data_IF_116915846950
#
_entry.id   IF_116915846950
#
_cell.length_a   1.000
_cell.length_b   1.000
_cell.length_c   1.000
_cell.angle_alpha   90.00
_cell.angle_beta   90.00
_cell.angle_gamma   90.00
#
_symmetry.space_group_name_H-M   'P 1'
#
loop_
_entity.id
_entity.type
_entity.pdbx_description
1 polymer ?
#
# COMPACT_ATOMS: atom_id res chain seq x y z
N UNK A 1 -15.37 22.48 -28.29
CA UNK A 1 -15.38 23.34 -26.80
C UNK A 1 -14.77 21.95 -26.20
N UNK A 2 -13.15 22.17 -26.08
CA UNK A 2 -12.78 21.00 -24.97
C UNK A 2 -13.01 21.26 -23.79
N UNK A 3 -13.58 19.97 -23.10
CA UNK A 3 -14.22 20.43 -21.55
C UNK A 3 -12.62 20.09 -20.96
N UNK A 4 -12.85 20.81 -19.70
CA UNK A 4 -11.79 20.96 -19.35
C UNK A 4 -12.05 19.73 -18.10
N UNK A 5 -11.17 19.00 -17.70
CA UNK A 5 -11.26 17.51 -16.15
C UNK A 5 -11.89 18.68 -15.49
N UNK A 6 -13.25 17.79 -15.02
CA UNK A 6 -13.24 19.05 -13.26
C UNK A 6 -12.07 18.70 -12.32
N UNK A 7 -11.90 19.79 -11.81
CA UNK A 7 -11.16 19.71 -10.57
C UNK A 7 -11.86 19.67 -9.70
N UNK A 8 -11.93 18.39 -8.37
CA UNK A 8 -13.06 17.99 -6.96
C UNK A 8 -12.29 19.30 -5.99
N UNK A 9 -13.47 19.61 -5.28
CA UNK A 9 -12.90 20.39 -3.83
C UNK A 9 -13.20 19.29 -2.83
N UNK A 10 -12.26 19.31 -1.56
CA UNK A 10 -12.38 18.18 -0.83
C UNK A 10 -13.68 17.46 -0.40
N UNK A 11 -14.55 18.50 -0.24
CA UNK A 11 -15.83 17.89 0.68
C UNK A 11 -16.70 17.47 -0.92
N UNK A 12 -16.07 17.71 -2.08
CA UNK A 12 -17.26 16.34 -3.27
C UNK A 12 -16.20 14.98 -3.14
N UNK A 13 -15.37 14.91 -2.58
CA UNK A 13 -15.16 13.10 -2.61
C UNK A 13 -15.46 12.34 -2.19
N UNK A 14 -15.82 11.44 -2.91
CA UNK A 14 -16.39 9.96 -2.01
C UNK A 14 -15.26 8.76 -2.41
N UNK A 15 -15.10 8.46 -0.85
CA UNK A 15 -14.34 7.51 -0.64
C UNK A 15 -15.01 6.25 -0.51
N UNK A 16 -14.35 5.10 -1.35
CA UNK A 16 -15.04 3.75 -1.01
C UNK A 16 -13.98 2.90 -0.43
N UNK A 17 -13.87 1.54 0.21
CA UNK A 17 -13.83 0.85 0.75
C UNK A 17 -13.40 -0.42 -0.05
N UNK A 18 -11.67 -1.16 0.02
CA UNK A 18 -11.19 -1.66 -0.64
C UNK A 18 -10.49 -2.54 0.07
N UNK A 19 -10.91 -4.22 0.14
CA UNK A 19 -10.09 -4.95 0.69
C UNK A 19 -9.48 -5.99 -0.14
N UNK A 20 -8.04 -6.31 0.43
CA UNK A 20 -7.04 -7.01 -1.07
C UNK A 20 -6.32 -7.95 -0.11
N UNK A 21 -6.48 -9.37 -1.12
CA UNK A 21 -5.36 -10.16 -0.50
C UNK A 21 -3.81 -10.29 -0.71
N UNK A 22 -3.19 -10.40 -0.07
CA UNK A 22 -1.90 -9.91 -0.20
C UNK A 22 -1.33 -11.62 -0.61
N UNK A 23 -2.11 -12.80 0.01
CA UNK A 23 -1.43 -14.17 -0.36
C UNK A 23 -0.79 -14.44 -1.48
N UNK A 24 0.77 -14.63 -1.52
CA UNK A 24 1.44 -15.04 -2.80
C UNK A 24 1.57 -13.67 -3.90
N UNK A 25 1.20 -12.56 -3.55
CA UNK A 25 0.76 -12.16 -4.47
C UNK A 25 2.44 -10.99 -4.42
N UNK A 26 2.91 -10.65 -5.55
CA UNK A 26 4.69 -10.41 -5.61
C UNK A 26 4.40 -8.52 -4.82
N UNK A 27 5.20 -8.57 -3.94
CA UNK A 27 5.07 -7.12 -2.94
C UNK A 27 5.42 -5.62 -3.86
N UNK A 28 6.15 -5.92 -4.84
CA UNK A 28 6.34 -4.40 -5.53
C UNK A 28 4.79 -4.29 -6.40
N UNK A 29 4.31 -5.19 -7.21
CA UNK A 29 3.09 -5.34 -7.89
C UNK A 29 2.29 -5.00 -7.23
N UNK A 30 2.27 -5.25 -6.28
CA UNK A 30 0.74 -4.93 -4.95
C UNK A 30 1.10 -3.54 -4.50
N UNK A 31 2.04 -2.92 -4.65
CA UNK A 31 2.45 -1.91 -3.48
C UNK A 31 2.13 -0.77 -5.00
N UNK A 32 2.12 -1.17 -6.38
CA UNK A 32 1.73 -0.28 -7.16
C UNK A 32 -0.07 0.00 -7.12
N UNK A 33 -0.50 -1.38 -7.03
CA UNK A 33 -1.83 -1.13 -6.87
C UNK A 33 -2.22 -0.60 -6.28
N UNK A 34 -2.10 -0.74 -4.89
CA UNK A 34 -2.16 -0.15 -3.46
C UNK A 34 -2.21 1.75 -3.50
N UNK A 35 -1.09 1.96 -3.92
CA UNK A 35 -0.82 3.61 -4.36
C UNK A 35 -1.78 4.19 -5.38
N UNK A 36 -1.88 3.64 -6.36
CA UNK A 36 -2.68 4.13 -7.37
C UNK A 36 -4.25 4.10 -6.52
N UNK A 37 -4.78 3.39 -5.94
CA UNK A 37 -6.05 3.14 -4.92
C UNK A 37 -5.83 4.53 -4.29
N UNK A 38 -4.83 4.32 -3.44
CA UNK A 38 -5.05 5.69 -2.37
C UNK A 38 -4.46 7.09 -2.98
N UNK A 39 -4.07 7.25 -3.96
CA UNK A 39 -3.92 8.75 -4.43
C UNK A 39 -5.43 8.87 -5.53
N UNK A 40 -6.13 7.92 -5.87
CA UNK A 40 -7.73 7.82 -6.75
C UNK A 40 -7.53 8.05 -7.93
N UNK A 41 -5.92 7.34 -8.79
CA UNK A 41 -5.49 7.61 -10.04
C UNK A 41 -6.88 6.62 -10.61
N UNK A 42 -7.64 5.86 -10.23
CA UNK A 42 -8.17 4.87 -10.90
C UNK A 42 -9.91 5.42 -11.30
N UNK A 43 -10.42 6.22 -10.86
CA UNK A 43 -11.11 7.68 -11.00
C UNK A 43 -11.17 8.67 -11.43
N UNK A 44 -12.06 8.78 -12.45
CA UNK A 44 -11.98 9.32 -13.89
C UNK A 44 -11.60 10.95 -13.23
N UNK A 45 -12.24 11.08 -12.20
CA UNK A 45 -12.23 12.73 -11.28
C UNK A 45 -10.77 12.97 -10.34
N UNK A 46 -9.80 12.13 -10.57
CA UNK A 46 -8.47 12.37 -10.02
C UNK A 46 -8.24 14.06 -9.85
N UNK A 47 -7.83 14.21 -9.04
CA UNK A 47 -7.15 15.74 -9.02
C UNK A 47 -6.00 15.41 -7.79
N UNK A 48 -4.66 16.06 -8.77
CA UNK A 48 -3.52 15.52 -7.70
C UNK A 48 -3.10 15.88 -6.77
N UNK A 49 -3.52 17.39 -6.64
CA UNK A 49 -3.66 18.10 -4.96
C UNK A 49 -4.39 17.60 -4.11
N UNK A 50 -5.85 17.10 -4.57
CA UNK A 50 -6.82 16.37 -3.45
C UNK A 50 -6.61 15.50 -2.98
N UNK A 51 -6.96 14.31 -1.94
CA UNK A 51 -6.76 13.33 -1.57
C UNK A 51 -7.90 12.67 -2.05
N UNK A 52 -8.03 12.39 -3.24
CA UNK A 52 -9.34 11.77 -4.38
C UNK A 52 -9.25 10.44 -3.95
N UNK A 53 -8.62 9.05 -3.35
CA UNK A 53 -8.26 8.61 -3.47
C UNK A 53 -9.21 7.19 -1.99
N UNK A 54 -9.16 5.96 -2.37
CA UNK A 54 -10.26 5.12 -1.54
C UNK A 54 -9.66 4.66 -0.15
N UNK A 55 -9.97 4.06 1.09
CA UNK A 55 -9.73 3.66 1.75
C UNK A 55 -9.99 1.90 1.59
N UNK A 56 -7.96 1.71 1.42
CA UNK A 56 -7.38 0.41 1.52
C UNK A 56 -7.33 -0.48 2.22
N UNK A 57 -7.60 -1.80 2.90
CA UNK A 57 -7.43 -3.08 3.69
C UNK A 57 -6.78 -4.12 3.36
N UNK A 58 -6.11 -4.18 3.85
CA UNK A 58 -4.68 -5.39 2.99
C UNK A 58 -5.17 -6.65 4.16
N UNK A 59 -5.38 -7.72 4.03
CA UNK A 59 -4.94 -9.17 4.59
C UNK A 59 -3.87 -9.94 4.37
N UNK A 60 -3.22 -10.88 5.12
CA UNK A 60 -2.63 -11.56 4.88
C UNK A 60 -0.84 -10.75 4.16
N UNK A 61 -1.05 -9.89 5.35
CA UNK A 61 0.14 -9.22 4.53
C UNK A 61 1.71 -10.02 4.85
N UNK A 62 1.54 -10.49 5.66
CA UNK A 62 2.90 -11.54 6.43
C UNK A 62 3.48 -12.96 5.49
N UNK A 63 2.29 -13.14 4.23
CA UNK A 63 2.71 -14.14 3.32
C UNK A 63 2.53 -13.35 1.86
N UNK A 64 3.15 -12.08 1.79
CA UNK A 64 3.10 -11.33 0.40
C UNK A 64 4.60 -12.30 0.33
N UNK A 65 4.92 -12.37 -1.69
CA UNK A 65 5.69 -12.73 -1.87
C UNK A 65 6.90 -11.66 -2.40
N UNK A 66 8.31 -12.06 -2.35
CA UNK A 66 9.55 -11.36 -2.54
C UNK A 66 10.08 -12.16 -3.59
N UNK A 67 10.42 -11.56 -4.93
CA UNK A 67 10.82 -11.99 -6.08
C UNK A 67 12.35 -12.35 -6.01
N UNK A 68 12.90 -13.16 -6.22
CA UNK A 68 14.80 -13.00 -6.54
C UNK A 68 15.07 -13.01 -5.14
N UNK A 69 17.00 -12.78 -4.81
CA UNK A 69 17.04 -12.66 -3.64
C UNK A 69 16.99 -11.13 -2.60
N UNK A 70 15.78 -10.83 -3.08
CA UNK A 70 15.98 -9.14 -2.16
C UNK A 70 15.61 -9.45 -0.83
N UNK A 71 14.87 -10.65 -0.61
CA UNK A 71 14.24 -10.79 1.06
C UNK A 71 15.83 -10.98 1.38
N UNK A 72 16.80 -11.24 1.16
CA UNK A 72 17.95 -10.98 1.95
C UNK A 72 18.75 -10.18 1.90
N UNK A 73 18.86 -10.34 0.56
CA UNK A 73 19.94 -8.35 -0.02
C UNK A 73 19.43 -6.93 0.33
N UNK A 74 18.09 -7.09 0.68
CA UNK A 74 17.55 -5.34 0.32
C UNK A 74 17.58 -5.57 2.06
N UNK A 75 18.52 -4.40 2.50
CA UNK A 75 18.28 -4.08 4.33
C UNK A 75 17.43 -2.54 4.13
N UNK A 76 16.27 -2.71 5.19
CA UNK A 76 16.16 -1.39 5.78
C UNK A 76 16.91 -0.55 6.76
N UNK A 77 18.04 0.01 6.67
CA UNK A 77 18.15 0.92 7.39
C UNK A 77 17.64 1.65 8.53
N UNK A 78 18.38 1.87 9.15
CA UNK A 78 17.48 3.41 10.70
C UNK A 78 18.34 3.86 11.92
N UNK A 79 18.43 4.96 12.06
CA UNK A 79 19.39 5.27 12.99
C UNK A 79 18.78 5.82 14.22
N UNK A 80 19.46 5.32 14.88
CA UNK A 80 19.20 4.91 16.63
C UNK A 80 19.05 6.60 17.25
N UNK A 81 19.74 7.69 16.55
CA UNK A 81 20.07 9.54 17.25
C UNK A 81 21.57 8.92 17.90
N UNK A 82 22.23 7.82 18.10
CA UNK A 82 23.63 8.18 19.23
C UNK A 82 24.82 7.50 17.42
N UNK A 83 25.69 8.29 18.23
CA UNK A 83 26.92 7.87 17.39
C UNK A 83 27.15 6.48 17.16
N UNK A 84 27.21 6.48 15.33
CA UNK A 84 27.73 4.55 15.11
C UNK A 84 26.48 4.25 15.20
N UNK A 85 24.85 4.90 15.42
CA UNK A 85 23.87 3.93 15.63
C UNK A 85 22.93 3.50 14.53
N UNK A 86 23.67 3.59 13.26
CA UNK A 86 23.19 2.73 12.08
C UNK A 86 22.48 1.21 12.22
N UNK A 87 21.64 0.83 12.14
CA UNK A 87 21.09 -0.46 12.40
C UNK A 87 20.22 -0.85 11.12
N UNK A 88 20.46 -2.42 10.50
CA UNK A 88 19.60 -2.39 9.25
C UNK A 88 19.35 -3.93 9.81
N UNK A 89 17.97 -4.07 9.57
CA UNK A 89 17.00 -5.19 8.93
C UNK A 89 17.02 -5.83 7.52
N UNK A 90 17.38 -7.10 7.25
CA UNK A 90 16.55 -7.18 5.90
C UNK A 90 15.15 -7.26 6.05
N UNK A 91 14.51 -7.52 4.58
CA UNK A 91 13.05 -7.75 4.87
C UNK A 91 12.73 -9.26 5.25
N UNK A 92 13.21 -9.92 5.04
CA UNK A 92 12.94 -11.76 5.93
C UNK A 92 12.87 -11.24 7.16
N UNK A 93 13.84 -10.68 8.19
CA UNK A 93 13.94 -10.31 9.04
C UNK A 93 12.65 -9.82 9.61
N UNK A 94 12.53 -9.00 8.95
CA UNK A 94 10.86 -8.07 8.99
C UNK A 94 9.45 -8.96 8.67
N UNK A 95 9.93 -9.38 7.80
CA UNK A 95 8.73 -10.34 7.34
C UNK A 95 8.17 -11.65 8.47
N UNK A 96 9.36 -11.92 9.25
CA UNK A 96 9.43 -13.04 10.71
C UNK A 96 9.32 -12.38 11.66
N UNK A 97 9.22 -10.79 11.98
CA UNK A 97 9.15 -9.96 13.13
C UNK A 97 7.70 -10.15 12.94
N UNK A 98 7.60 -9.33 14.84
CA UNK A 98 6.33 -9.28 15.16
C UNK A 98 5.37 -8.46 14.53
N UNK A 99 5.61 -7.73 12.91
CA UNK A 99 4.97 -6.42 12.97
C UNK A 99 5.52 -6.94 11.20
N UNK A 100 4.99 -7.51 10.54
CA UNK A 100 5.38 -7.77 8.85
C UNK A 100 4.75 -6.54 8.05
N UNK A 101 3.35 -6.55 8.59
CA UNK A 101 2.56 -5.57 8.20
C UNK A 101 3.68 -4.29 7.46
N UNK A 102 4.24 -4.02 8.01
CA UNK A 102 5.68 -2.41 7.89
C UNK A 102 6.52 -2.82 6.75
N UNK A 103 6.55 -4.01 6.35
CA UNK A 103 7.74 -4.55 5.05
C UNK A 103 6.49 -3.70 4.08
N UNK A 104 5.11 -3.82 3.70
CA UNK A 104 4.06 -3.26 2.50
C UNK A 104 3.94 -2.05 2.66
N UNK A 105 3.51 -1.44 4.19
CA UNK A 105 3.35 -0.15 4.28
C UNK A 105 4.46 0.40 3.61
N UNK A 106 5.98 0.24 4.55
CA UNK A 106 7.04 0.88 3.38
C UNK A 106 7.37 0.68 1.81
N UNK A 107 6.94 -0.31 1.22
CA UNK A 107 6.90 -0.40 -0.28
C UNK A 107 5.49 0.68 -0.76
N UNK A 108 4.75 0.86 -0.22
CA UNK A 108 3.66 1.57 -0.57
C UNK A 108 4.29 3.49 -0.23
N UNK A 109 4.25 3.37 0.56
CA UNK A 109 4.91 4.96 1.29
C UNK A 109 6.01 5.26 0.32
N UNK A 110 6.68 4.59 -0.12
CA UNK A 110 8.13 4.89 -1.05
C UNK A 110 7.60 4.96 -2.67
N UNK A 111 6.51 4.97 -2.86
CA UNK A 111 5.71 5.00 -4.45
C UNK A 111 4.98 5.63 -4.07
N UNK A 112 4.46 6.55 -3.40
CA UNK A 112 3.59 7.47 -3.44
C UNK A 112 4.46 9.04 -3.14
N UNK A 113 4.27 9.91 -3.89
CA UNK A 113 5.13 11.34 -3.90
C UNK A 113 5.20 11.89 -2.72
N UNK A 114 6.73 11.97 -1.67
CA UNK A 114 6.32 12.55 -0.55
C UNK A 114 5.59 14.48 -0.04
N UNK A 115 5.12 14.44 1.27
CA UNK A 115 4.28 15.80 1.04
C UNK A 115 3.41 15.45 2.09
N UNK A 116 2.91 16.66 2.47
CA UNK A 116 1.58 16.10 3.38
C UNK A 116 0.82 15.89 3.23
N UNK A 117 0.32 15.80 1.64
CA UNK A 117 -0.88 15.06 1.02
C UNK A 117 -0.15 13.49 0.99
N UNK A 118 0.83 12.97 0.75
CA UNK A 118 1.46 11.42 1.30
C UNK A 118 1.10 11.16 2.70
N UNK A 119 0.78 12.05 3.80
CA UNK A 119 1.21 11.75 5.10
C UNK A 119 -0.76 11.26 5.41
N UNK A 120 -1.46 11.99 4.72
CA UNK A 120 -3.16 11.83 4.52
C UNK A 120 -3.89 10.99 4.08
N UNK A 121 -2.96 10.19 2.84
CA UNK A 121 -3.19 8.74 1.66
C UNK A 121 -2.80 7.74 2.80
N UNK A 122 -1.87 7.77 3.47
CA UNK A 122 -1.21 6.96 3.66
C UNK A 122 -1.94 6.25 5.06
N UNK A 123 -2.56 7.43 5.96
CA UNK A 123 -3.93 6.85 6.52
C UNK A 123 -4.99 6.58 6.47
N UNK A 124 -5.22 6.32 5.47
CA UNK A 124 -6.22 5.29 4.80
C UNK A 124 -5.87 3.46 4.20
N UNK A 125 -4.44 4.01 4.39
CA UNK A 125 -4.00 2.31 4.59
C UNK A 125 -3.93 1.44 5.71
N UNK A 126 -4.60 0.48 5.83
CA UNK A 126 -4.85 -0.68 6.55
C UNK A 126 -4.09 -1.94 6.56
N UNK A 127 -2.99 -2.32 7.05
CA UNK A 127 -2.33 -3.17 6.70
C UNK A 127 -2.56 -4.60 8.07
N UNK A 128 -3.01 -6.05 7.86
CA UNK A 128 -2.64 -6.53 8.72
C UNK A 128 -1.91 -7.96 8.11
N UNK A 129 -1.10 -8.08 9.30
CA UNK A 129 -0.33 -9.63 8.97
C UNK A 129 -0.91 -10.68 8.50
N UNK A 130 -2.09 -11.30 9.32
CA UNK A 130 -3.13 -12.16 8.95
C UNK A 130 -4.41 -12.11 8.37
N UNK A 131 -5.51 -13.16 8.54
CA UNK A 131 -6.44 -12.97 7.55
C UNK A 131 -7.72 -12.05 7.71
N UNK A 132 -7.87 -11.88 9.46
CA UNK A 132 -8.84 -11.19 10.12
C UNK A 132 -8.71 -9.29 9.86
N UNK A 133 -9.40 -8.70 9.93
CA UNK A 133 -9.56 -6.99 10.26
C UNK A 133 -10.39 -6.75 10.86
N UNK A 134 -10.75 -5.29 11.23
CA UNK A 134 -11.84 -5.30 11.85
C UNK A 134 -12.94 -3.82 11.24
N UNK A 135 -12.86 -4.09 10.13
CA UNK A 135 -13.19 -3.37 9.41
C UNK A 135 -14.88 -3.87 8.64
N UNK A 136 -15.58 -4.70 8.98
CA UNK A 136 -16.35 -5.25 8.68
C UNK A 136 -18.11 -4.45 8.51
N UNK A 137 -17.96 -3.27 9.13
CA UNK A 137 -19.24 -2.48 9.32
C UNK A 137 -18.55 -1.25 8.20
N UNK A 138 -17.99 -1.71 7.36
CA UNK A 138 -17.47 -1.02 6.64
C UNK A 138 -17.61 -1.11 5.41
N UNK A 139 -18.35 -2.39 5.28
CA UNK A 139 -17.97 -3.41 3.91
C UNK A 139 -17.53 -3.23 2.54
N UNK A 140 -16.38 -3.49 3.07
CA UNK A 140 -14.74 -3.35 1.83
C UNK A 140 -14.82 -4.72 0.98
N UNK A 141 -14.94 -3.72 -0.81
CA UNK A 141 -15.29 -4.43 -1.47
C UNK A 141 -14.08 -5.23 -1.43
N UNK A 142 -14.70 -6.36 -1.91
CA UNK A 142 -12.75 -7.33 -2.70
C UNK A 142 -12.37 -6.77 -3.91
N UNK A 143 -11.14 -6.93 -3.85
CA UNK A 143 -10.23 -6.61 -5.34
C UNK A 143 -9.04 -7.62 -5.36
N UNK A 144 -9.62 -8.71 -6.28
CA UNK A 144 -8.65 -9.56 -6.66
C UNK A 144 -7.38 -8.86 -7.82
N UNK A 145 -6.32 -8.74 -7.13
CA UNK A 145 -5.21 -8.13 -7.86
C UNK A 145 -4.39 -9.24 -8.45
N UNK A 146 -4.76 -11.01 -7.82
CA UNK A 146 -4.45 -12.08 -8.73
C UNK A 146 -4.84 -11.91 -10.17
N UNK A 147 -6.21 -11.82 -10.27
CA UNK A 147 -6.88 -11.72 -11.99
C UNK A 147 -6.75 -10.37 -12.67
N UNK A 148 -6.11 -9.41 -11.87
CA UNK A 148 -5.31 -8.19 -13.11
C UNK A 148 -4.60 -8.28 -13.60
N UNK A 149 -3.42 -8.98 -13.63
CA UNK A 149 -2.66 -9.53 -14.45
C UNK A 149 -1.72 -11.05 -13.45
N UNK A 150 -1.34 -12.04 -14.56
CA UNK A 150 -1.02 -13.03 -14.21
C UNK A 150 0.11 -13.58 -13.70
N UNK A 151 1.16 -12.13 -13.54
CA UNK A 151 2.79 -11.99 -13.03
C UNK A 151 2.22 -11.28 -11.43
N UNK A 152 1.25 -10.70 -11.41
CA UNK A 152 0.61 -10.56 -9.55
C UNK A 152 1.19 -11.42 -8.84
N UNK A 153 0.22 -12.65 -9.50
CA UNK A 153 1.08 -13.43 -8.42
C UNK A 153 1.56 -14.67 -9.22
N UNK A 154 2.75 -15.07 -8.29
CA UNK A 154 3.55 -16.46 -8.56
C UNK A 154 3.75 -17.30 -7.74
N UNK A 155 3.11 -18.82 -8.11
CA UNK A 155 3.20 -20.15 -7.87
C UNK A 155 5.11 -20.45 -7.25
#
# INVERSE_FOLDING_TARGET
MLKSTPSLKPSEVTKGWILIDAEGVVLGRLAVIIANRLRGKHKPQFTPHVDCGDNVVVVNAAKVRITGNKAEQSVFYYHTGYAGGIKGRSIRQRLESKHPERVLEKAVERMITRGPLQRKQMKHLHVYGGPEHPHDGQQPQSLDVAAMNPKNKRV
#
